data_IF_400264541671
#
_entry.id   IF_400264541671
#
_cell.length_a   1.000
_cell.length_b   1.000
_cell.length_c   1.000
_cell.angle_alpha   90.00
_cell.angle_beta   90.00
_cell.angle_gamma   90.00
#
_symmetry.space_group_name_H-M   'P 1'
#
loop_
_entity.id
_entity.type
_entity.pdbx_description
1 polymer ?
#
# COMPACT_ATOMS: atom_id res chain seq x y z
N UNK A 1 20.20 24.03 29.79
CA UNK A 1 19.08 23.16 29.09
C UNK A 1 17.88 22.81 28.73
N UNK A 2 17.33 24.38 28.00
CA UNK A 2 16.02 23.92 27.57
C UNK A 2 15.62 23.80 25.90
N UNK A 3 15.01 22.72 26.01
CA UNK A 3 13.95 22.71 24.65
C UNK A 3 12.91 23.16 24.30
N UNK A 4 12.99 23.89 23.25
CA UNK A 4 12.56 24.94 22.72
C UNK A 4 10.96 23.68 21.72
N UNK A 5 9.95 24.62 22.44
CA UNK A 5 9.03 23.85 21.73
C UNK A 5 8.99 25.29 20.82
N UNK A 6 9.05 24.60 19.69
CA UNK A 6 8.09 25.56 18.42
C UNK A 6 7.50 24.40 17.79
N UNK A 7 6.64 23.92 17.59
CA UNK A 7 5.56 23.47 16.82
C UNK A 7 4.69 24.93 16.01
N UNK A 8 5.24 24.81 14.75
CA UNK A 8 4.29 25.78 13.95
C UNK A 8 3.03 25.60 13.77
N UNK A 9 2.13 26.33 14.07
CA UNK A 9 0.94 26.61 13.84
C UNK A 9 1.02 26.47 12.23
N UNK A 10 -0.12 25.43 12.10
CA UNK A 10 -0.54 25.54 10.56
C UNK A 10 -1.68 24.91 10.58
N UNK A 11 -2.77 25.80 10.54
CA UNK A 11 -3.91 26.25 10.18
C UNK A 11 -5.39 24.77 9.54
N UNK A 12 -5.58 24.68 10.18
CA UNK A 12 -7.15 23.92 9.98
C UNK A 12 -8.00 24.53 8.68
N UNK A 13 -8.38 24.54 7.86
CA UNK A 13 -9.25 25.38 6.75
C UNK A 13 -10.66 25.02 7.01
N UNK A 14 -10.77 26.01 8.32
CA UNK A 14 -11.92 26.51 8.74
C UNK A 14 -12.55 27.83 8.76
N UNK A 15 -13.29 28.44 8.10
CA UNK A 15 -13.06 29.94 8.47
C UNK A 15 -13.42 30.43 9.46
N UNK A 16 -12.41 31.81 9.50
CA UNK A 16 -12.21 32.57 10.51
C UNK A 16 -12.39 32.45 11.99
N UNK A 17 -13.59 32.81 12.32
CA UNK A 17 -14.95 32.25 13.27
C UNK A 17 -14.55 31.10 13.95
N UNK A 18 -14.34 30.42 12.89
CA UNK A 18 -14.58 28.76 13.81
C UNK A 18 -13.46 28.30 14.36
N UNK A 19 -12.18 29.20 13.69
CA UNK A 19 -10.48 28.84 14.19
C UNK A 19 -10.20 29.48 15.59
N UNK A 20 -10.52 30.82 15.45
CA UNK A 20 -10.53 31.25 17.00
C UNK A 20 -11.38 30.32 18.28
N UNK A 21 -12.71 29.60 17.99
CA UNK A 21 -13.26 28.74 18.58
C UNK A 21 -12.99 28.12 18.56
N UNK A 22 -12.18 26.98 17.86
CA UNK A 22 -11.81 25.76 18.00
C UNK A 22 -10.26 25.90 18.76
N UNK A 23 -9.07 26.85 18.95
CA UNK A 23 -8.36 27.31 19.04
C UNK A 23 -7.90 27.61 21.01
N UNK A 24 -9.81 28.27 21.15
CA UNK A 24 -9.70 28.27 22.66
C UNK A 24 -10.48 27.15 22.93
N UNK A 25 -11.23 26.14 22.56
CA UNK A 25 -11.93 24.90 23.37
C UNK A 25 -10.50 24.24 23.60
N UNK A 26 -9.91 23.95 22.52
CA UNK A 26 -8.93 23.45 22.44
C UNK A 26 -7.54 23.40 23.58
N UNK A 27 -7.14 25.11 24.07
CA UNK A 27 -6.60 25.22 24.97
C UNK A 27 -7.28 25.30 26.63
N UNK A 28 -8.49 25.15 26.45
CA UNK A 28 -10.00 24.70 27.59
C UNK A 28 -9.19 23.32 28.31
N UNK A 29 -9.37 22.34 26.71
CA UNK A 29 -9.44 21.12 26.89
C UNK A 29 -7.68 20.49 27.78
N UNK A 30 -6.94 21.44 26.96
CA UNK A 30 -5.70 21.16 27.36
C UNK A 30 -5.01 21.31 29.30
N UNK A 31 -6.28 22.65 29.43
CA UNK A 31 -5.98 22.88 30.80
C UNK A 31 -6.76 22.23 31.99
N UNK A 32 -8.26 21.52 31.31
CA UNK A 32 -8.88 21.24 32.36
C UNK A 32 -9.36 19.50 32.12
N UNK A 33 -9.31 19.17 33.35
CA UNK A 33 -9.64 17.41 33.30
C UNK A 33 -10.86 16.94 33.76
N UNK A 34 -12.17 17.83 33.11
CA UNK A 34 -13.38 17.56 33.93
C UNK A 34 -14.81 17.63 33.37
N UNK A 35 -15.92 17.40 33.23
CA UNK A 35 -16.98 17.23 32.15
C UNK A 35 -16.82 17.88 30.98
N UNK A 36 -17.06 19.55 31.47
CA UNK A 36 -17.08 20.09 30.09
C UNK A 36 -15.84 20.07 29.10
N UNK A 37 -15.17 19.94 29.60
CA UNK A 37 -13.40 19.20 28.48
C UNK A 37 -13.92 17.98 27.91
N UNK A 38 -14.24 17.26 28.67
CA UNK A 38 -14.82 15.65 27.80
C UNK A 38 -16.13 16.09 26.98
N UNK A 39 -17.01 17.10 27.05
CA UNK A 39 -18.33 17.58 26.55
C UNK A 39 -17.82 18.53 25.02
N UNK A 40 -16.56 19.49 25.06
CA UNK A 40 -16.12 19.71 24.04
C UNK A 40 -15.22 19.29 23.71
N UNK A 41 -14.76 18.27 24.06
CA UNK A 41 -13.51 16.96 22.99
C UNK A 41 -14.32 16.02 22.40
N UNK A 42 -15.24 15.67 23.08
CA UNK A 42 -16.41 15.05 22.06
C UNK A 42 -16.76 15.61 20.77
N UNK A 43 -17.20 16.61 21.58
CA UNK A 43 -18.12 17.42 20.29
C UNK A 43 -17.13 17.65 18.92
N UNK A 44 -15.86 18.07 19.34
CA UNK A 44 -14.78 18.51 18.61
C UNK A 44 -14.48 17.22 17.41
N UNK A 45 -14.04 15.74 18.54
CA UNK A 45 -13.98 14.67 17.30
C UNK A 45 -15.45 14.44 16.77
N UNK A 46 -16.64 14.36 16.79
CA UNK A 46 -17.36 14.01 16.38
C UNK A 46 -17.68 14.93 14.72
N UNK A 47 -16.84 16.25 15.26
CA UNK A 47 -16.96 17.27 13.70
C UNK A 47 -16.05 17.00 12.98
N UNK A 48 -14.83 16.60 13.53
CA UNK A 48 -13.63 15.71 12.87
C UNK A 48 -13.90 14.63 12.14
N UNK A 49 -14.74 13.24 12.39
CA UNK A 49 -15.14 12.47 12.27
C UNK A 49 -15.69 12.45 10.79
N UNK A 50 -16.90 13.69 11.09
CA UNK A 50 -17.96 13.78 9.79
C UNK A 50 -17.14 14.50 8.87
N UNK A 51 -16.02 15.45 8.85
CA UNK A 51 -15.52 15.63 7.57
C UNK A 51 -14.49 14.97 7.13
N UNK A 52 -13.74 13.84 7.48
CA UNK A 52 -13.07 12.68 7.01
C UNK A 52 -13.51 11.67 6.06
N UNK A 53 -14.53 11.83 4.98
CA UNK A 53 -15.21 11.24 4.45
C UNK A 53 -15.04 10.39 3.38
N UNK A 54 -13.51 10.41 2.85
CA UNK A 54 -13.18 9.34 1.90
C UNK A 54 -11.46 9.51 2.26
N UNK A 55 -11.06 8.44 3.41
CA UNK A 55 -9.94 8.20 3.51
C UNK A 55 -8.54 8.47 3.40
N UNK A 56 -8.79 9.87 3.63
CA UNK A 56 -7.20 10.76 3.76
C UNK A 56 -7.39 10.78 5.91
N UNK A 57 -6.42 10.35 6.22
CA UNK A 57 -5.82 11.04 7.72
C UNK A 57 -5.82 12.29 7.44
N UNK A 58 -6.74 13.33 7.60
CA UNK A 58 -6.59 14.43 7.58
C UNK A 58 -5.84 15.34 9.17
N UNK A 59 -4.46 15.34 8.92
CA UNK A 59 -3.44 15.99 9.74
C UNK A 59 -4.48 16.62 11.23
N UNK A 60 -5.33 17.67 11.09
CA UNK A 60 -6.22 17.74 12.28
C UNK A 60 -6.67 16.60 12.96
N UNK A 61 -6.93 15.02 12.68
CA UNK A 61 -7.76 14.68 13.57
C UNK A 61 -6.36 13.84 14.35
N UNK A 62 -5.29 13.59 13.65
CA UNK A 62 -4.04 13.27 13.98
C UNK A 62 -3.70 14.28 15.39
N UNK A 63 -3.63 15.77 15.02
CA UNK A 63 -3.11 16.62 15.83
C UNK A 63 -4.28 16.19 16.78
N UNK A 64 -5.20 16.43 16.74
CA UNK A 64 -6.13 16.41 18.26
C UNK A 64 -6.20 15.48 19.11
N UNK A 65 -5.90 14.05 18.32
CA UNK A 65 -6.00 13.30 19.07
C UNK A 65 -4.12 12.92 19.99
N UNK A 66 -3.26 13.39 19.41
CA UNK A 66 -1.90 13.52 19.97
C UNK A 66 -1.91 15.20 21.31
N UNK A 67 -2.99 15.98 21.21
CA UNK A 67 -3.87 16.79 22.08
C UNK A 67 -4.07 16.20 23.02
N UNK A 68 -5.29 15.36 22.75
CA UNK A 68 -6.00 14.54 23.83
C UNK A 68 -4.93 13.85 24.94
N UNK A 69 -4.19 12.70 23.90
CA UNK A 69 -2.86 12.24 24.40
C UNK A 69 -2.33 13.00 25.76
N UNK A 70 -1.72 14.16 25.23
CA UNK A 70 -0.58 14.77 25.66
C UNK A 70 -1.22 15.76 27.33
N UNK A 71 -2.42 15.50 27.35
CA UNK A 71 -3.16 15.99 28.48
C UNK A 71 -2.59 15.06 30.04
N UNK A 72 -3.39 13.59 29.44
CA UNK A 72 -2.92 12.34 30.49
C UNK A 72 -4.28 12.44 31.08
N UNK A 73 -5.35 13.05 30.64
CA UNK A 73 -7.03 13.31 31.52
C UNK A 73 -7.16 11.68 31.12
N UNK A 74 -7.55 10.92 31.83
CA UNK A 74 -8.33 9.84 32.26
C UNK A 74 -9.53 9.93 31.22
N UNK A 75 -10.36 10.69 31.78
CA UNK A 75 -11.61 11.18 31.27
C UNK A 75 -11.75 11.49 29.68
N UNK A 76 -10.64 11.45 28.86
CA UNK A 76 -10.54 11.36 27.29
C UNK A 76 -10.14 9.81 26.95
N UNK A 77 -10.12 8.79 27.82
CA UNK A 77 -9.92 7.41 27.51
C UNK A 77 -10.93 6.95 26.46
N UNK A 78 -12.43 7.34 26.89
CA UNK A 78 -13.60 6.86 26.23
C UNK A 78 -13.25 7.45 24.41
N UNK A 79 -12.73 8.80 24.27
CA UNK A 79 -12.58 9.69 22.64
C UNK A 79 -11.95 8.35 22.16
N UNK A 80 -10.04 8.23 22.92
CA UNK A 80 -9.02 7.51 22.07
C UNK A 80 -9.42 6.23 22.19
N UNK A 81 -10.30 5.24 22.60
CA UNK A 81 -10.97 4.24 22.37
C UNK A 81 -11.54 4.22 21.35
N UNK A 82 -12.53 5.14 20.71
CA UNK A 82 -13.62 5.41 20.53
C UNK A 82 -12.80 5.63 18.62
N UNK A 83 -11.36 6.45 18.89
CA UNK A 83 -10.17 6.63 17.95
C UNK A 83 -9.93 5.13 17.41
N UNK A 84 -9.24 4.66 18.55
CA UNK A 84 -8.73 3.34 18.12
C UNK A 84 -10.12 2.18 17.34
N UNK A 85 -11.11 2.30 18.03
CA UNK A 85 -11.91 1.35 17.87
C UNK A 85 -12.65 1.68 16.31
N UNK A 86 -12.68 2.83 15.92
CA UNK A 86 -13.68 3.68 14.60
C UNK A 86 -12.68 3.51 13.57
N UNK A 87 -11.85 4.80 13.97
CA UNK A 87 -10.85 4.89 12.91
C UNK A 87 -9.31 4.46 13.27
N UNK A 88 -9.04 3.09 13.56
CA UNK A 88 -7.54 2.30 14.09
C UNK A 88 -6.34 3.79 14.18
N UNK A 89 -6.87 4.82 15.07
CA UNK A 89 -5.92 5.08 15.12
C UNK A 89 -5.34 5.19 16.69
N UNK A 90 -3.84 4.64 17.03
CA UNK A 90 -3.60 4.25 18.33
C UNK A 90 -1.68 4.84 18.51
N UNK A 91 -1.64 5.77 19.64
CA UNK A 91 -0.14 5.65 19.44
C UNK A 91 0.23 4.78 20.82
N UNK A 92 1.71 4.69 20.66
CA UNK A 92 2.70 3.36 21.66
C UNK A 92 1.98 4.03 23.16
N UNK A 93 1.73 5.30 23.54
CA UNK A 93 1.30 5.60 25.26
C UNK A 93 0.03 4.95 25.32
N UNK A 94 -0.98 5.27 24.36
CA UNK A 94 -2.20 4.88 24.68
C UNK A 94 -2.04 3.10 24.53
N UNK A 95 -1.70 2.79 23.97
CA UNK A 95 -1.51 1.41 23.70
C UNK A 95 -1.09 0.59 25.24
N UNK A 96 0.27 1.14 25.68
CA UNK A 96 0.90 0.40 26.93
C UNK A 96 0.06 1.12 27.82
N UNK A 97 -0.56 2.20 28.02
CA UNK A 97 -1.35 2.79 29.43
C UNK A 97 -2.59 2.14 29.35
N UNK A 98 -3.41 2.14 28.11
CA UNK A 98 -4.99 1.77 28.25
C UNK A 98 -5.22 0.18 28.05
N UNK A 99 -4.19 -0.31 26.94
CA UNK A 99 -4.64 -1.44 26.72
C UNK A 99 -3.89 -2.71 27.32
N UNK A 100 -2.07 -2.38 27.36
CA UNK A 100 -1.17 -3.38 27.23
C UNK A 100 -1.40 -3.94 28.65
N UNK A 101 -1.53 -4.97 29.43
CA UNK A 101 -1.60 -5.37 30.37
C UNK A 101 -2.74 -5.48 31.56
N UNK A 102 -4.44 -5.09 30.67
CA UNK A 102 -5.34 -4.44 30.62
C UNK A 102 -6.61 -6.19 29.95
N UNK A 103 -6.95 -6.89 30.45
CA UNK A 103 -7.64 -7.94 30.82
C UNK A 103 -9.26 -7.22 29.95
N UNK A 104 -9.41 -5.91 30.48
CA UNK A 104 -11.07 -5.10 30.29
C UNK A 104 -11.09 -4.71 29.15
N UNK A 105 -10.28 -4.16 28.10
CA UNK A 105 -10.31 -3.56 27.13
C UNK A 105 -10.14 -4.48 26.00
N UNK A 106 -9.99 -5.26 26.53
CA UNK A 106 -9.17 -6.50 25.16
C UNK A 106 -9.95 -6.54 23.66
N UNK A 107 -11.16 -6.26 24.73
CA UNK A 107 -12.46 -6.32 22.89
C UNK A 107 -12.49 -5.58 22.76
N UNK A 108 -12.41 -4.03 22.95
CA UNK A 108 -12.42 -3.25 22.35
C UNK A 108 -11.03 -2.70 21.39
N UNK A 109 -9.87 -3.35 22.38
CA UNK A 109 -8.79 -3.35 21.20
C UNK A 109 -8.58 -4.16 20.05
N UNK A 110 -9.45 -5.41 20.09
CA UNK A 110 -9.38 -6.37 19.12
C UNK A 110 -10.85 -5.97 18.22
N UNK A 111 -11.76 -5.07 18.85
CA UNK A 111 -12.48 -4.52 17.63
C UNK A 111 -11.87 -3.34 16.60
N UNK A 112 -10.95 -2.23 17.31
CA UNK A 112 -9.83 -1.57 16.62
C UNK A 112 -9.53 -2.00 15.70
N UNK A 113 -8.87 -3.59 16.37
CA UNK A 113 -7.51 -4.07 15.09
C UNK A 113 -8.14 -4.77 13.74
N UNK A 114 -9.63 -5.47 13.83
CA UNK A 114 -9.93 -6.04 13.42
C UNK A 114 -10.79 -4.87 11.95
N UNK A 115 -10.88 -3.87 12.16
CA UNK A 115 -11.07 -2.73 11.42
C UNK A 115 -11.16 -2.86 9.94
N UNK A 116 -11.90 -2.55 9.06
CA UNK A 116 -11.55 -2.20 7.50
C UNK A 116 -10.85 -1.11 7.01
N UNK A 117 -9.74 -0.55 8.41
CA UNK A 117 -9.36 0.38 8.13
C UNK A 117 -7.85 0.40 7.92
N UNK A 118 -6.80 0.67 7.46
CA UNK A 118 -5.19 1.35 7.49
C UNK A 118 -5.15 1.33 8.97
N UNK A 119 -4.01 1.06 9.03
CA UNK A 119 -3.32 1.51 10.26
C UNK A 119 -2.96 2.73 10.41
N UNK A 120 -3.43 3.98 11.02
CA UNK A 120 -2.68 4.93 11.63
C UNK A 120 -2.25 5.12 12.80
N UNK A 121 -0.78 5.67 12.83
CA UNK A 121 -0.08 5.55 14.59
C UNK A 121 0.11 6.69 14.72
N UNK A 122 0.10 7.67 15.70
CA UNK A 122 0.18 8.60 16.76
C UNK A 122 1.21 8.60 17.26
N UNK A 123 2.33 9.87 16.94
CA UNK A 123 3.88 10.02 17.27
C UNK A 123 4.47 9.82 16.55
N UNK A 124 4.37 9.18 14.73
CA UNK A 124 5.21 9.52 13.75
C UNK A 124 5.32 10.60 13.22
N UNK A 125 6.54 11.19 13.19
CA UNK A 125 7.03 12.98 12.77
C UNK A 125 6.56 12.98 10.81
N UNK A 126 6.60 11.33 10.22
CA UNK A 126 5.99 12.06 9.14
C UNK A 126 4.23 12.09 9.07
N UNK A 127 3.99 12.28 8.01
CA UNK A 127 2.14 12.51 7.61
C UNK A 127 1.91 11.21 7.09
N UNK A 128 2.46 10.46 6.23
CA UNK A 128 2.17 9.61 5.80
C UNK A 128 1.97 8.01 6.78
N UNK A 129 0.87 7.65 6.56
CA UNK A 129 0.75 6.53 7.16
C UNK A 129 1.61 5.54 7.99
N UNK A 130 2.05 6.20 9.00
CA UNK A 130 3.48 5.74 9.70
C UNK A 130 2.93 4.48 10.30
N UNK A 131 4.30 4.01 9.69
CA UNK A 131 4.30 2.18 10.25
C UNK A 131 5.34 2.24 11.62
N UNK A 132 4.88 1.85 12.42
CA UNK A 132 5.46 1.40 13.90
C UNK A 132 5.44 -0.32 13.62
N UNK A 133 7.00 -0.46 13.18
CA UNK A 133 7.11 -2.16 13.50
C UNK A 133 7.08 -2.83 14.89
N UNK A 134 8.01 -1.71 15.89
CA UNK A 134 8.06 -1.43 17.49
C UNK A 134 6.47 -1.71 17.88
N UNK A 135 5.46 -0.84 17.60
CA UNK A 135 4.31 -0.88 18.12
C UNK A 135 3.35 -2.24 17.51
N UNK A 136 3.79 -2.11 16.19
CA UNK A 136 3.14 -3.32 15.68
C UNK A 136 3.30 -4.70 16.25
N UNK A 137 4.36 -5.09 16.11
CA UNK A 137 5.31 -6.11 16.99
C UNK A 137 4.34 -6.57 18.52
N UNK A 138 4.37 -5.66 19.33
CA UNK A 138 4.42 -5.13 20.60
C UNK A 138 2.80 -5.70 21.07
N UNK A 139 2.15 -5.35 19.76
CA UNK A 139 0.39 -5.27 19.52
C UNK A 139 0.00 -6.77 19.24
N UNK A 140 0.81 -7.45 18.62
CA UNK A 140 0.73 -9.06 18.38
C UNK A 140 1.09 -9.87 19.38
N UNK A 141 2.42 -9.16 20.16
CA UNK A 141 2.04 -10.00 21.32
C UNK A 141 1.45 -10.03 22.22
N UNK A 142 0.47 -9.20 22.62
CA UNK A 142 -0.43 -8.79 22.99
C UNK A 142 -1.37 -9.74 23.10
N UNK A 143 -2.21 -9.71 22.22
CA UNK A 143 -2.85 -10.38 21.47
C UNK A 143 -2.49 -12.04 22.14
N UNK A 144 -1.25 -11.87 21.60
CA UNK A 144 -0.48 -13.41 21.80
C UNK A 144 -1.28 -13.88 23.32
N UNK A 145 -0.33 -13.14 24.19
CA UNK A 145 -0.77 -13.23 25.29
C UNK A 145 -2.18 -13.35 26.13
N UNK A 146 -3.39 -13.06 25.22
CA UNK A 146 -4.54 -13.34 25.45
C UNK A 146 -5.10 -14.67 24.77
N UNK A 147 -4.75 -14.57 23.78
CA UNK A 147 -6.00 -15.93 22.98
C UNK A 147 -4.70 -16.22 21.25
N UNK A 148 -4.58 -17.51 21.38
CA UNK A 148 -3.67 -17.67 19.77
C UNK A 148 -5.38 -17.66 18.90
N UNK A 149 -6.06 -18.41 19.50
CA UNK A 149 -7.35 -17.75 18.41
C UNK A 149 -7.56 -16.55 17.75
N UNK A 150 -7.42 -15.30 18.09
CA UNK A 150 -7.66 -14.31 17.96
C UNK A 150 -6.04 -13.59 17.34
N UNK A 151 -4.96 -13.87 17.98
CA UNK A 151 -3.59 -13.47 17.00
C UNK A 151 -3.82 -14.07 15.77
N UNK A 152 -4.20 -15.88 15.48
CA UNK A 152 -4.75 -16.22 14.19
C UNK A 152 -5.41 -15.26 13.29
N UNK A 153 -6.11 -14.60 13.98
CA UNK A 153 -7.60 -14.78 13.21
C UNK A 153 -7.19 -13.43 12.53
N UNK A 154 -6.60 -12.68 13.52
CA UNK A 154 -5.90 -10.91 13.41
C UNK A 154 -4.49 -11.13 12.23
N UNK A 155 -4.07 -11.88 12.26
CA UNK A 155 -2.98 -12.35 11.17
C UNK A 155 -3.16 -12.70 10.47
N UNK A 156 -3.87 -13.68 9.39
CA UNK A 156 -5.09 -14.14 8.38
C UNK A 156 -5.47 -12.90 8.12
N UNK A 157 -6.74 -12.12 8.70
CA UNK A 157 -7.07 -10.99 8.08
C UNK A 157 -6.39 -10.18 7.61
N UNK A 158 -5.60 -9.79 8.45
CA UNK A 158 -4.60 -8.35 7.78
C UNK A 158 -3.81 -9.10 7.08
N UNK A 159 -3.26 -10.36 6.78
CA UNK A 159 -2.66 -10.55 5.52
C UNK A 159 -3.31 -10.74 4.03
N UNK A 160 -4.40 -11.19 4.49
CA UNK A 160 -5.62 -10.94 2.93
C UNK A 160 -6.13 -9.58 2.12
N UNK A 161 -5.94 -8.54 3.82
CA UNK A 161 -6.35 -7.08 3.37
C UNK A 161 -5.18 -6.10 3.21
N UNK A 162 -4.02 -5.70 4.07
CA UNK A 162 -3.29 -5.71 3.63
C UNK A 162 -2.45 -5.02 2.49
N UNK A 163 -1.81 -4.41 1.72
CA UNK A 163 -0.97 -4.17 0.61
C UNK A 163 -0.48 -3.29 0.81
N UNK A 164 0.77 -3.24 -0.01
CA UNK A 164 1.87 -2.07 0.00
C UNK A 164 3.06 -2.32 1.26
N UNK A 165 3.51 -0.78 1.48
CA UNK A 165 4.55 -1.41 2.39
C UNK A 165 3.48 -1.43 3.84
N UNK A 166 2.39 -1.58 4.01
CA UNK A 166 1.89 -2.15 5.51
C UNK A 166 2.04 -2.91 5.27
N UNK A 167 1.46 -4.12 4.48
CA UNK A 167 1.57 -5.92 4.31
C UNK A 167 2.96 -5.69 4.45
N UNK A 168 3.83 -5.06 3.60
CA UNK A 168 5.53 -5.68 4.20
C UNK A 168 5.67 -5.76 5.63
N UNK A 169 5.59 -4.93 6.17
CA UNK A 169 5.83 -4.63 7.39
C UNK A 169 5.50 -5.31 9.05
N UNK A 170 4.09 -5.51 8.43
CA UNK A 170 3.24 -6.33 8.87
C UNK A 170 3.66 -7.60 9.18
N UNK A 171 3.78 -8.33 7.65
CA UNK A 171 4.67 -9.39 7.88
C UNK A 171 5.97 -9.83 8.34
N UNK A 172 6.82 -8.52 8.55
CA UNK A 172 8.27 -8.19 8.97
C UNK A 172 7.82 -8.50 10.52
N UNK A 173 6.67 -7.99 11.00
CA UNK A 173 6.47 -8.06 12.48
C UNK A 173 6.02 -9.42 12.97
N UNK A 174 5.50 -10.33 12.00
CA UNK A 174 5.29 -11.81 12.38
C UNK A 174 6.51 -12.18 12.61
N UNK A 175 7.37 -12.25 11.40
CA UNK A 175 8.69 -12.61 11.39
C UNK A 175 9.50 -12.72 12.26
N UNK A 176 9.24 -11.13 12.96
CA UNK A 176 9.96 -10.85 14.38
C UNK A 176 9.68 -11.52 15.69
N UNK A 177 8.32 -11.93 15.70
CA UNK A 177 8.01 -12.48 16.55
C UNK A 177 7.25 -13.87 16.87
N UNK A 178 6.65 -14.16 15.63
CA UNK A 178 5.73 -15.43 15.42
C UNK A 178 6.68 -16.01 14.24
N UNK A 179 5.87 -17.74 13.82
CA UNK A 179 6.30 -18.22 12.86
C UNK A 179 5.60 -18.09 12.24
N UNK A 180 6.33 -17.37 11.26
CA UNK A 180 5.57 -17.01 9.53
C UNK A 180 4.98 -18.52 9.03
N UNK A 181 5.39 -19.25 8.97
CA UNK A 181 5.55 -20.40 8.31
C UNK A 181 3.69 -20.99 8.98
N UNK A 182 3.34 -21.02 9.66
CA UNK A 182 2.03 -21.26 9.89
C UNK A 182 1.04 -20.30 9.59
N UNK A 183 1.14 -19.38 8.52
CA UNK A 183 0.40 -18.70 7.51
C UNK A 183 0.99 -18.47 6.00
N UNK A 184 1.48 -19.72 5.85
CA UNK A 184 1.75 -20.08 4.42
C UNK A 184 0.81 -20.11 3.42
N UNK A 185 -0.10 -20.98 3.75
CA UNK A 185 -1.55 -20.65 3.20
C UNK A 185 -2.22 -19.37 2.58
N UNK A 186 -1.76 -18.37 3.40
CA UNK A 186 -2.43 -17.14 3.73
C UNK A 186 -1.71 -16.37 2.70
N UNK A 187 -0.26 -16.09 3.04
CA UNK A 187 0.05 -15.76 1.75
C UNK A 187 0.43 -16.27 0.62
N UNK A 188 0.17 -17.69 0.05
CA UNK A 188 -0.22 -17.93 -1.19
C UNK A 188 -1.42 -17.39 -2.04
N UNK A 189 -2.45 -18.12 -0.58
CA UNK A 189 -3.75 -16.99 -1.15
C UNK A 189 -3.51 -15.81 -1.40
N UNK A 190 -2.84 -14.86 -0.86
CA UNK A 190 -2.49 -13.16 -1.01
C UNK A 190 -1.72 -13.21 -2.46
N UNK A 191 -0.92 -14.03 -2.65
CA UNK A 191 -0.49 -13.93 -3.42
C UNK A 191 -0.93 -14.01 -5.04
N UNK A 192 -2.28 -14.83 -4.99
CA UNK A 192 -3.24 -15.16 -6.17
C UNK A 192 -3.84 -13.71 -6.19
N UNK A 193 -4.19 -13.04 -5.00
CA UNK A 193 -5.05 -11.58 -5.62
C UNK A 193 -3.91 -10.16 -5.41
N UNK A 194 -2.85 -10.37 -4.93
CA UNK A 194 -2.05 -9.70 -5.55
C UNK A 194 -2.02 -8.27 -7.08
N UNK A 195 -2.20 -7.60 -7.03
CA UNK A 195 -2.89 -6.80 -7.76
C UNK A 195 -1.79 -5.61 -8.59
N UNK A 196 -0.66 -5.84 -7.72
CA UNK A 196 0.58 -5.07 -7.84
C UNK A 196 2.03 -5.75 -7.88
N UNK A 197 2.69 -5.47 -8.58
CA UNK A 197 4.01 -6.50 -8.79
C UNK A 197 4.87 -6.00 -7.84
N UNK A 198 4.87 -4.69 -6.93
CA UNK A 198 5.44 -4.71 -5.42
C UNK A 198 5.03 -5.78 -4.41
N UNK A 199 3.94 -6.06 -3.97
CA UNK A 199 3.30 -6.83 -3.34
C UNK A 199 3.47 -8.08 -3.54
N UNK A 200 3.54 -8.64 -5.13
CA UNK A 200 3.36 -9.96 -5.04
C UNK A 200 5.35 -10.32 -5.09
N UNK A 201 6.08 -9.17 -5.64
CA UNK A 201 7.60 -9.44 -5.46
C UNK A 201 8.05 -10.11 -3.75
N UNK A 202 7.33 -9.05 -3.24
CA UNK A 202 7.71 -8.99 -1.55
C UNK A 202 6.89 -10.66 -0.91
N UNK A 203 6.15 -11.07 -1.40
CA UNK A 203 5.40 -12.30 -1.22
C UNK A 203 5.84 -13.59 -1.77
N UNK A 204 6.60 -13.46 -2.74
CA UNK A 204 7.34 -14.47 -3.61
C UNK A 204 8.43 -14.78 -2.80
N UNK A 205 9.21 -13.97 -2.40
CA UNK A 205 10.41 -13.54 -1.78
C UNK A 205 10.08 -14.64 -0.24
N UNK A 206 8.91 -14.20 0.54
CA UNK A 206 8.51 -14.75 1.70
C UNK A 206 8.29 -16.35 1.57
N UNK A 207 7.69 -16.70 0.67
CA UNK A 207 7.13 -18.01 0.37
C UNK A 207 8.09 -18.71 -0.27
N UNK A 208 9.11 -18.21 -0.82
CA UNK A 208 10.54 -18.99 -1.29
C UNK A 208 11.20 -18.95 -0.10
N UNK A 209 11.68 -18.25 0.86
CA UNK A 209 12.21 -18.41 2.42
C UNK A 209 11.93 -19.12 3.27
N UNK A 210 10.15 -19.81 3.08
CA UNK A 210 9.51 -20.43 3.97
C UNK A 210 9.61 -21.98 3.19
N UNK A 211 10.25 -22.10 1.77
CA UNK A 211 10.38 -23.34 0.94
C UNK A 211 9.03 -23.86 0.82
N UNK A 212 7.92 -23.27 0.28
CA UNK A 212 6.96 -23.59 -0.13
C UNK A 212 6.41 -23.91 -1.58
N UNK A 213 6.21 -25.34 -2.24
CA UNK A 213 6.43 -26.33 -3.52
C UNK A 213 6.50 -25.22 -4.20
N UNK A 214 7.54 -25.94 -5.40
CA UNK A 214 7.71 -24.87 -6.54
C UNK A 214 6.82 -25.03 -7.26
N UNK A 215 5.69 -25.72 -7.32
CA UNK A 215 5.19 -26.20 -8.22
C UNK A 215 3.42 -25.12 -8.11
N UNK A 216 3.24 -24.59 -6.91
CA UNK A 216 2.46 -23.58 -6.23
C UNK A 216 3.09 -22.24 -6.97
N UNK A 217 4.67 -21.94 -6.92
CA UNK A 217 5.19 -20.54 -7.14
C UNK A 217 5.09 -20.66 -8.45
N UNK A 218 5.38 -21.75 -9.25
CA UNK A 218 5.62 -21.45 -10.82
C UNK A 218 3.98 -21.74 -11.30
N UNK A 219 2.96 -21.63 -10.21
CA UNK A 219 1.65 -21.47 -10.54
C UNK A 219 1.03 -20.41 -10.69
N UNK A 220 1.72 -19.09 -9.19
CA UNK A 220 1.41 -17.58 -8.89
C UNK A 220 2.32 -17.12 -9.76
N UNK A 221 3.59 -17.69 -10.27
CA UNK A 221 4.23 -16.94 -11.41
C UNK A 221 3.90 -16.58 -13.04
N UNK A 222 3.11 -18.05 -13.57
CA UNK A 222 2.57 -17.84 -14.75
C UNK A 222 1.21 -17.29 -14.81
N UNK A 223 0.40 -17.64 -13.21
CA UNK A 223 -1.08 -16.34 -13.28
C UNK A 223 -1.33 -15.14 -13.69
N UNK A 224 0.02 -14.39 -12.76
CA UNK A 224 0.04 -13.12 -12.25
C UNK A 224 1.48 -12.47 -13.32
N UNK A 225 1.51 -13.30 -14.43
CA UNK A 225 2.51 -12.72 -15.30
C UNK A 225 2.48 -11.40 -16.10
N UNK A 226 1.03 -11.16 -16.54
CA UNK A 226 0.57 -9.89 -17.13
C UNK A 226 1.03 -8.83 -15.88
N UNK A 227 1.18 -9.18 -14.62
CA UNK A 227 1.14 -7.77 -13.86
C UNK A 227 2.43 -7.81 -13.57
N UNK A 228 3.41 -8.88 -13.30
CA UNK A 228 4.94 -9.20 -13.27
C UNK A 228 5.78 -8.50 -14.55
N UNK A 229 5.42 -9.13 -15.42
CA UNK A 229 6.05 -9.44 -16.69
C UNK A 229 6.27 -8.04 -17.45
N UNK A 230 6.41 -6.61 -16.80
CA UNK A 230 6.08 -5.31 -17.59
C UNK A 230 7.44 -4.50 -16.55
N UNK A 231 7.32 -3.53 -17.76
CA UNK A 231 8.21 -2.29 -17.10
C UNK A 231 9.73 -3.28 -16.19
N UNK A 232 10.02 -2.32 -15.38
CA UNK A 232 11.16 -2.65 -14.05
C UNK A 232 10.98 -4.00 -13.46
N UNK A 233 9.41 -4.49 -13.62
CA UNK A 233 9.36 -5.47 -12.93
C UNK A 233 9.93 -6.63 -13.38
N UNK A 234 9.93 -6.65 -15.04
CA UNK A 234 9.69 -8.03 -15.35
C UNK A 234 11.48 -8.58 -15.38
N UNK A 235 12.37 -7.76 -15.17
CA UNK A 235 13.86 -7.72 -14.94
C UNK A 235 14.06 -8.66 -13.88
N UNK A 236 13.32 -8.01 -12.59
CA UNK A 236 13.36 -8.55 -11.03
C UNK A 236 12.97 -9.74 -11.07
N UNK A 237 11.58 -10.07 -11.45
CA UNK A 237 10.91 -11.28 -11.71
C UNK A 237 12.00 -12.48 -12.57
N UNK A 238 12.06 -12.18 -13.28
CA UNK A 238 13.07 -12.90 -14.43
C UNK A 238 14.63 -13.31 -13.35
N UNK A 239 14.85 -12.28 -12.54
CA UNK A 239 16.34 -12.82 -11.98
C UNK A 239 15.80 -13.99 -11.30
N UNK A 240 14.69 -13.42 -10.08
CA UNK A 240 14.30 -14.46 -9.44
C UNK A 240 13.57 -15.95 -9.76
N UNK A 241 13.18 -16.08 -10.83
CA UNK A 241 12.69 -17.22 -11.51
C UNK A 241 13.81 -18.22 -12.13
N UNK A 242 15.20 -17.91 -12.44
CA UNK A 242 16.22 -17.83 -12.93
C UNK A 242 16.86 -18.23 -11.47
N UNK A 243 17.38 -17.73 -10.09
CA UNK A 243 17.93 -17.67 -9.30
C UNK A 243 17.48 -18.96 -8.45
N UNK A 244 15.89 -19.29 -8.51
CA UNK A 244 15.20 -20.20 -8.31
C UNK A 244 14.96 -21.76 -8.69
N UNK A 245 15.67 -21.38 -10.21
CA UNK A 245 15.39 -22.67 -11.10
C UNK A 245 13.68 -22.77 -11.14
N UNK A 246 13.22 -21.74 -10.95
CA UNK A 246 11.47 -21.95 -11.83
C UNK A 246 11.69 -22.17 -13.47
N UNK A 247 10.67 -23.12 -13.67
CA UNK A 247 10.33 -23.13 -14.85
C UNK A 247 9.18 -22.80 -15.42
N UNK A 248 9.59 -21.45 -15.98
CA UNK A 248 8.15 -20.38 -16.58
C UNK A 248 8.87 -20.45 -17.61
N UNK A 249 7.46 -20.73 -18.70
CA UNK A 249 7.95 -20.44 -20.13
C UNK A 249 7.60 -18.89 -20.25
N UNK A 250 8.83 -18.38 -21.51
CA UNK A 250 8.50 -17.27 -21.35
C UNK A 250 7.65 -17.14 -23.08
N UNK A 251 7.15 -15.64 -23.33
CA UNK A 251 6.58 -15.60 -24.29
C UNK A 251 7.17 -15.98 -25.66
N UNK A 252 6.27 -16.27 -26.87
CA UNK A 252 7.19 -16.37 -27.73
C UNK A 252 7.98 -15.24 -28.44
N UNK A 253 7.41 -13.81 -28.01
CA UNK A 253 7.67 -12.25 -28.98
C UNK A 253 9.22 -11.95 -28.02
N UNK A 254 9.49 -12.63 -27.42
CA UNK A 254 10.83 -12.58 -26.66
C UNK A 254 11.97 -13.26 -26.32
N UNK A 255 13.06 -13.01 -25.92
CA UNK A 255 13.86 -14.16 -25.39
C UNK A 255 14.40 -13.14 -23.98
N UNK A 256 14.77 -13.95 -22.62
CA UNK A 256 15.23 -13.52 -21.61
C UNK A 256 16.92 -13.67 -21.59
N UNK A 257 17.74 -12.96 -21.40
CA UNK A 257 19.24 -12.70 -21.84
C UNK A 257 19.52 -13.27 -19.96
N UNK A 258 20.85 -13.39 -19.86
CA UNK A 258 21.85 -14.09 -18.41
C UNK A 258 22.08 -12.94 -17.58
N UNK A 259 20.86 -11.88 -17.64
CA UNK A 259 20.28 -10.92 -16.34
C UNK A 259 19.60 -10.45 -16.42
N UNK A 260 18.70 -11.32 -16.82
CA UNK A 260 17.30 -11.34 -16.94
C UNK A 260 16.40 -10.28 -18.02
N UNK A 261 17.27 -9.61 -18.81
CA UNK A 261 16.58 -8.51 -19.86
C UNK A 261 15.80 -9.45 -21.03
N UNK A 262 14.94 -8.67 -21.19
CA UNK A 262 14.06 -8.79 -22.40
C UNK A 262 14.98 -8.74 -23.65
N UNK A 263 14.70 -10.06 -24.58
CA UNK A 263 15.25 -9.24 -26.20
C UNK A 263 14.22 -9.68 -27.20
N UNK A 264 13.92 -8.56 -27.47
CA UNK A 264 11.82 -8.58 -28.26
C UNK A 264 12.76 -9.22 -29.88
N UNK A 265 11.81 -10.21 -30.11
CA UNK A 265 11.48 -10.09 -31.73
C UNK A 265 10.12 -9.35 -32.33
N UNK A 266 10.59 -8.18 -32.00
CA UNK A 266 9.89 -7.05 -32.77
C UNK A 266 8.95 -6.91 -33.77
N UNK A 267 9.72 -7.65 -34.75
CA UNK A 267 8.53 -8.11 -35.86
C UNK A 267 7.35 -8.89 -35.69
N UNK A 268 8.14 -10.23 -35.28
CA UNK A 268 6.86 -11.17 -34.75
C UNK A 268 6.07 -10.44 -33.89
N UNK A 269 6.27 -9.81 -32.87
CA UNK A 269 4.98 -9.16 -32.00
C UNK A 269 4.21 -8.29 -32.65
N UNK A 270 4.89 -7.25 -33.28
CA UNK A 270 4.17 -6.37 -34.01
C UNK A 270 3.14 -6.87 -34.69
N UNK A 271 3.59 -7.53 -35.40
CA UNK A 271 2.91 -8.31 -36.62
C UNK A 271 1.55 -9.34 -35.85
N UNK A 272 2.08 -9.83 -35.04
CA UNK A 272 0.97 -10.76 -33.80
C UNK A 272 -0.15 -9.55 -33.51
N UNK A 273 0.17 -8.57 -33.18
CA UNK A 273 -0.68 -7.10 -32.50
C UNK A 273 -1.68 -6.50 -33.77
N UNK A 274 -1.19 -6.44 -35.39
CA UNK A 274 -1.28 -5.90 -36.45
C UNK A 274 -2.66 -7.01 -36.74
N UNK A 275 -2.36 -8.50 -36.48
CA UNK A 275 -3.30 -9.71 -36.86
C UNK A 275 -3.97 -9.24 -36.23
N UNK A 276 -4.21 -9.52 -34.51
CA UNK A 276 -5.05 -9.38 -33.51
C UNK A 276 -6.10 -8.11 -33.58
N UNK A 277 -5.42 -6.81 -34.71
CA UNK A 277 -6.27 -6.16 -34.39
C UNK A 277 -6.09 -5.04 -33.33
N UNK A 278 -5.10 -5.68 -32.54
CA UNK A 278 -5.14 -5.07 -31.34
C UNK A 278 -4.33 -3.44 -31.45
N UNK A 279 -3.80 -2.97 -32.40
CA UNK A 279 -2.83 -1.84 -33.26
C UNK A 279 -3.50 -2.11 -34.69
N UNK A 280 -2.99 -0.75 -35.10
CA UNK A 280 -3.57 -0.32 -36.62
C UNK A 280 -1.84 -0.63 -37.41
N UNK A 281 -2.22 -0.10 -38.78
CA UNK A 281 -0.40 -0.15 -39.49
C UNK A 281 0.37 1.47 -38.93
N UNK A 282 -0.14 2.21 -38.30
CA UNK A 282 0.88 3.06 -38.14
C UNK A 282 0.07 4.00 -36.38
N UNK A 283 0.10 3.02 -35.84
CA UNK A 283 -0.09 3.43 -34.01
C UNK A 283 0.64 4.81 -33.90
N UNK A 284 0.26 5.87 -33.07
CA UNK A 284 1.02 6.42 -31.99
C UNK A 284 1.98 5.71 -31.69
N UNK A 285 3.51 6.12 -31.71
CA UNK A 285 4.19 6.03 -31.03
C UNK A 285 5.34 6.73 -29.83
N UNK A 286 5.33 6.06 -28.23
CA UNK A 286 5.98 6.99 -27.52
C UNK A 286 7.19 5.97 -27.19
N UNK A 287 8.20 6.96 -27.57
CA UNK A 287 9.83 6.15 -26.94
C UNK A 287 10.38 6.76 -25.92
N UNK A 288 10.19 6.38 -24.69
CA UNK A 288 10.68 6.83 -23.35
C UNK A 288 9.45 8.51 -23.06
N UNK A 289 8.46 8.09 -23.05
CA UNK A 289 7.49 8.97 -23.02
C UNK A 289 7.35 10.24 -24.10
N UNK A 290 8.09 9.65 -24.81
CA UNK A 290 8.29 11.47 -25.42
C UNK A 290 7.73 10.69 -27.05
N UNK A 291 6.56 11.15 -27.76
CA UNK A 291 5.94 10.90 -28.42
C UNK A 291 6.78 11.48 -30.10
N UNK A 292 7.25 10.22 -30.63
CA UNK A 292 8.00 9.98 -32.00
C UNK A 292 7.13 9.92 -33.28
N UNK A 293 7.43 10.68 -34.06
CA UNK A 293 7.33 10.94 -35.65
C UNK A 293 8.26 9.50 -36.87
N UNK A 294 7.42 9.06 -37.44
CA UNK A 294 7.83 8.16 -38.03
C UNK A 294 7.31 8.12 -39.38
N UNK A 295 7.89 7.42 -40.75
CA UNK A 295 7.61 7.65 -41.84
C UNK A 295 6.22 6.45 -41.71
N UNK A 296 5.34 5.83 -42.87
CA UNK A 296 4.70 5.02 -42.96
C UNK A 296 5.15 4.08 -43.20
N UNK A 297 4.58 2.45 -42.65
CA UNK A 297 5.16 1.71 -42.90
C UNK A 297 6.32 1.28 -41.96
N UNK A 298 7.05 2.46 -41.72
CA UNK A 298 8.18 2.51 -41.12
C UNK A 298 8.62 1.67 -39.87
N UNK A 299 7.14 1.45 -38.95
CA UNK A 299 7.72 1.33 -37.73
C UNK A 299 8.59 0.19 -37.04
N UNK A 300 8.18 -1.41 -37.64
CA UNK A 300 8.97 -2.77 -37.22
C UNK A 300 10.83 -2.03 -37.62
N UNK A 301 10.75 -1.65 -38.70
CA UNK A 301 12.67 -1.23 -38.62
C UNK A 301 13.10 0.10 -38.09
N UNK A 302 12.14 0.85 -37.35
CA UNK A 302 12.44 2.01 -36.32
C UNK A 302 12.72 1.18 -35.24
N UNK A 303 11.60 0.23 -34.84
CA UNK A 303 11.59 -0.24 -33.17
C UNK A 303 13.02 -1.68 -33.23
N UNK A 304 13.66 -2.07 -34.49
CA UNK A 304 14.16 -3.32 -34.68
C UNK A 304 15.79 -2.58 -34.08
N UNK A 305 15.99 -1.11 -34.66
CA UNK A 305 17.03 0.06 -34.27
C UNK A 305 16.95 0.17 -32.69
N UNK A 306 16.33 -0.39 -31.85
CA UNK A 306 16.07 -0.10 -30.39
C UNK A 306 16.23 -1.17 -29.30
N UNK A 307 16.83 -0.62 -28.31
CA UNK A 307 17.39 -1.61 -27.11
C UNK A 307 16.30 -1.48 -26.03
N UNK A 308 14.88 -2.70 -26.50
CA UNK A 308 13.65 -2.28 -25.82
C UNK A 308 13.88 -3.31 -24.24
N UNK A 309 13.29 -2.32 -23.72
CA UNK A 309 13.02 -3.05 -22.25
C UNK A 309 11.86 -3.51 -22.08
N UNK A 310 10.50 -2.32 -22.70
CA UNK A 310 9.19 -2.87 -22.76
C UNK A 310 8.58 -2.29 -23.59
N UNK A 311 7.46 -3.14 -24.09
CA UNK A 311 6.79 -2.53 -24.82
C UNK A 311 4.89 -3.16 -24.34
N UNK A 312 4.42 -1.72 -24.20
CA UNK A 312 3.04 -1.34 -23.90
C UNK A 312 2.22 -1.02 -24.89
N UNK A 313 1.25 -1.38 -25.05
CA UNK A 313 0.13 -1.18 -25.58
C UNK A 313 -1.34 -0.42 -25.45
N UNK A 314 -1.84 0.45 -25.93
CA UNK A 314 -3.46 0.83 -25.47
C UNK A 314 -3.65 0.30 -27.02
N UNK A 315 -4.65 -0.48 -27.00
CA UNK A 315 -5.53 -0.95 -27.79
C UNK A 315 -6.61 0.17 -28.56
N UNK A 316 -6.93 -0.37 -30.20
CA UNK A 316 -7.72 0.83 -30.21
C UNK A 316 -9.16 1.46 -29.60
N UNK A 317 -9.61 0.55 -29.17
CA UNK A 317 -10.56 1.15 -28.22
C UNK A 317 -10.59 1.60 -27.13
N UNK A 318 -9.17 1.80 -26.70
CA UNK A 318 -8.99 2.66 -25.41
C UNK A 318 -8.01 3.39 -25.75
N UNK A 319 -7.18 3.80 -26.67
CA UNK A 319 -6.51 4.86 -27.45
C UNK A 319 -7.62 6.16 -27.98
N UNK A 320 -8.73 5.56 -28.35
CA UNK A 320 -9.49 6.98 -29.11
C UNK A 320 -9.67 7.48 -27.39
N UNK A 321 -10.27 7.25 -26.25
CA UNK A 321 -10.41 7.74 -25.25
C UNK A 321 -9.78 8.69 -24.52
N UNK A 322 -8.38 8.47 -25.05
CA UNK A 322 -6.99 9.27 -24.22
C UNK A 322 -6.68 10.01 -25.50
N UNK A 323 -6.54 9.50 -26.42
CA UNK A 323 -5.96 10.68 -27.84
C UNK A 323 -6.62 10.91 -28.83
N UNK A 324 -8.05 11.15 -28.74
CA UNK A 324 -8.96 11.05 -29.50
C UNK A 324 -8.61 10.27 -31.20
N UNK A 325 -9.03 11.44 -31.88
CA UNK A 325 -8.74 10.51 -33.69
C UNK A 325 -7.31 10.46 -33.75
N UNK A 326 -6.40 10.78 -33.62
CA UNK A 326 -5.03 10.09 -33.29
C UNK A 326 -4.48 9.19 -32.84
N UNK A 327 -5.59 8.31 -31.94
CA UNK A 327 -5.43 7.19 -31.29
C UNK A 327 -6.17 6.06 -32.11
N UNK A 328 -7.07 6.46 -32.89
CA UNK A 328 -7.82 5.22 -33.74
C UNK A 328 -7.18 3.75 -34.18
N UNK A 329 -5.67 4.35 -34.10
CA UNK A 329 -4.81 3.00 -34.95
C UNK A 329 -4.09 2.56 -33.60
N UNK A 330 -4.32 2.68 -32.38
CA UNK A 330 -3.62 2.06 -31.16
C UNK A 330 -2.56 3.28 -30.74
N UNK A 331 -1.74 2.82 -29.43
CA UNK A 331 -0.81 3.40 -29.21
C UNK A 331 0.23 2.50 -28.59
N UNK A 332 1.28 2.32 -29.08
CA UNK A 332 2.93 1.87 -28.58
C UNK A 332 3.24 2.59 -27.69
N UNK A 333 3.80 2.22 -26.53
CA UNK A 333 4.37 2.85 -25.42
C UNK A 333 5.81 1.97 -25.50
N UNK A 334 7.22 2.73 -25.40
CA UNK A 334 8.05 1.92 -25.82
C UNK A 334 9.02 2.42 -24.65
N UNK A 335 9.81 1.47 -23.34
CA UNK A 335 10.99 1.75 -23.03
C UNK A 335 12.24 1.30 -23.33
N UNK A 336 13.13 2.05 -23.32
CA UNK A 336 14.32 1.51 -24.06
C UNK A 336 15.11 0.88 -22.75
N UNK A 337 16.56 1.05 -22.76
CA UNK A 337 17.56 0.66 -21.67
C UNK A 337 18.41 2.06 -21.56
#
# INVERSE_FOLDING_TARGET
MKRIYFILLTFFPISFFSQTRYENNIDFIRKNCNQESLDKARKIYTELQAKQMDNSFDTTLKEYYEILESTGCRKFDTILFSAWEKDKVISKRVFETSFYGSNENYSIFMNGYLQKKEFRFANQENLDQGIDDELQLKMLKYIAAHSKSDLQKVIRVNIQKLSGQELIHFISAIEKGFELKEFQEDLISKSYHAEYAFDLNYLMTQLISLKADNSTLESILTDKKNIWDKENWSEKFWSLIRSNGFNIKPDPFYQIDDKGRKRYRVRAYISHLKQNKSIGENPLLFINYNLVEYKENALIEMLEKLDIKDIQIESKDESVNTFGARGTQGVLKIQTY
#
